data_IF_758614273017
#
_entry.id   IF_758614273017
#
_cell.length_a   1.000
_cell.length_b   1.000
_cell.length_c   1.000
_cell.angle_alpha   90.00
_cell.angle_beta   90.00
_cell.angle_gamma   90.00
#
_symmetry.space_group_name_H-M   'P 1'
#
loop_
_entity.id
_entity.type
_entity.pdbx_description
1 polymer ?
#
# COMPACT_ATOMS: atom_id res chain seq x y z
N UNK A 1 -20.36 22.00 8.98
CA UNK A 1 -18.74 21.38 9.13
C UNK A 1 -17.90 22.05 8.06
N UNK A 2 -16.51 21.98 8.02
CA UNK A 2 -15.98 22.57 7.76
C UNK A 2 -14.83 21.83 6.95
N UNK A 3 -14.32 22.03 5.57
CA UNK A 3 -13.84 21.13 4.96
C UNK A 3 -12.53 22.14 3.96
N UNK A 4 -11.38 21.86 4.64
CA UNK A 4 -10.33 22.64 3.36
C UNK A 4 -10.12 21.94 1.99
N UNK A 5 -9.90 22.48 0.85
CA UNK A 5 -9.61 22.32 -0.61
C UNK A 5 -8.88 22.66 -0.90
N UNK A 6 -7.72 22.08 -1.59
CA UNK A 6 -6.65 22.63 -1.78
C UNK A 6 -6.34 22.31 -3.49
N UNK A 7 -6.82 23.36 -4.26
CA UNK A 7 -6.09 22.86 -5.68
C UNK A 7 -7.06 24.46 -6.33
N UNK A 8 -7.50 23.97 -7.77
CA UNK A 8 -8.29 25.07 -8.75
C UNK A 8 -8.37 24.22 -9.61
N UNK A 9 -9.31 24.93 -10.31
CA UNK A 9 -10.48 24.48 -12.07
C UNK A 9 -11.64 23.43 -11.41
N UNK A 10 -11.91 22.78 -12.33
CA UNK A 10 -13.16 22.43 -12.74
C UNK A 10 -13.48 20.63 -11.27
N UNK A 11 -12.62 20.18 -10.72
CA UNK A 11 -12.96 19.38 -9.84
C UNK A 11 -13.04 20.48 -8.61
N UNK A 12 -11.84 20.66 -8.41
CA UNK A 12 -12.63 21.66 -7.11
C UNK A 12 -13.54 22.16 -7.00
N UNK A 13 -14.36 23.06 -8.07
CA UNK A 13 -15.55 23.53 -8.09
C UNK A 13 -16.73 22.42 -8.29
N UNK A 14 -16.28 20.99 -8.37
CA UNK A 14 -17.39 19.84 -8.19
C UNK A 14 -17.39 19.48 -6.79
N UNK A 15 -16.18 19.44 -5.95
CA UNK A 15 -16.05 19.13 -4.68
C UNK A 15 -17.10 20.22 -3.98
N UNK A 16 -16.39 21.31 -4.15
CA UNK A 16 -17.47 22.49 -2.92
C UNK A 16 -19.07 22.71 -3.30
N UNK A 17 -19.26 22.33 -4.78
CA UNK A 17 -20.74 21.83 -4.82
C UNK A 17 -20.92 20.60 -4.07
N UNK A 18 -20.34 19.73 -4.14
CA UNK A 18 -21.24 18.31 -3.47
C UNK A 18 -21.11 18.79 -1.78
N UNK A 19 -20.28 19.16 -1.43
CA UNK A 19 -20.14 19.72 -0.01
C UNK A 19 -21.10 20.80 0.71
N UNK A 20 -22.25 21.53 -0.73
CA UNK A 20 -23.06 22.54 -0.14
C UNK A 20 -24.11 21.60 -0.33
N UNK A 21 -24.36 20.51 -0.66
CA UNK A 21 -25.39 19.28 -0.80
C UNK A 21 -25.80 18.71 0.89
N UNK A 22 -24.47 19.04 1.87
CA UNK A 22 -24.51 18.40 2.96
C UNK A 22 -24.43 19.57 3.93
N UNK A 23 -24.79 20.59 3.61
CA UNK A 23 -24.16 22.40 4.42
C UNK A 23 -22.71 22.20 5.22
N UNK A 24 -21.74 21.97 4.20
CA UNK A 24 -20.61 21.55 4.32
C UNK A 24 -20.31 23.60 4.19
N UNK A 25 -19.22 23.93 4.88
CA UNK A 25 -18.32 24.85 4.34
C UNK A 25 -17.20 24.81 3.93
N UNK A 26 -16.73 24.94 2.76
CA UNK A 26 -15.58 24.90 1.89
C UNK A 26 -14.14 26.04 2.36
N UNK A 27 -13.30 26.01 2.77
CA UNK A 27 -12.27 27.09 2.79
C UNK A 27 -10.90 26.59 2.25
N UNK A 28 -10.76 27.71 1.11
CA UNK A 28 -10.01 27.36 0.04
C UNK A 28 -8.87 27.51 0.50
N UNK A 29 -7.69 26.68 0.04
CA UNK A 29 -6.42 26.95 0.97
C UNK A 29 -5.32 26.76 -0.13
N UNK A 30 -4.31 27.62 -0.20
CA UNK A 30 -2.84 27.51 -1.10
C UNK A 30 -2.11 26.31 -0.51
N UNK A 31 -1.28 25.72 -1.86
CA UNK A 31 -0.39 24.49 -1.20
C UNK A 31 0.49 24.85 0.05
N UNK A 32 0.82 25.92 0.04
CA UNK A 32 1.94 26.51 1.15
C UNK A 32 1.45 26.10 2.59
N UNK A 33 0.34 26.74 2.57
CA UNK A 33 -1.12 26.71 4.16
C UNK A 33 -0.45 25.11 4.60
N UNK A 34 -0.64 24.34 3.78
CA UNK A 34 -0.37 22.87 4.51
C UNK A 34 0.56 22.43 5.26
N UNK A 35 2.02 23.42 4.78
CA UNK A 35 3.43 22.96 5.24
C UNK A 35 3.57 24.38 6.46
N UNK A 36 3.04 25.36 6.30
CA UNK A 36 3.23 26.52 6.82
C UNK A 36 2.61 26.71 8.12
N UNK A 37 1.23 26.56 8.26
CA UNK A 37 0.36 26.57 9.40
C UNK A 37 -0.98 25.41 9.50
N UNK A 38 -0.29 24.15 9.55
CA UNK A 38 -1.39 22.67 9.24
C UNK A 38 -2.44 23.10 11.06
N UNK A 39 -2.31 24.06 12.05
CA UNK A 39 -2.96 23.72 13.45
C UNK A 39 -4.04 24.99 12.59
N UNK A 40 -4.31 25.32 11.73
CA UNK A 40 -5.27 26.63 11.29
C UNK A 40 -6.16 25.82 10.17
N UNK A 41 -5.98 24.81 9.79
CA UNK A 41 -6.45 24.07 8.95
C UNK A 41 -7.17 23.22 9.36
N UNK A 42 -8.64 22.56 9.12
CA UNK A 42 -9.34 21.19 9.15
C UNK A 42 -9.04 20.20 9.50
N UNK A 43 -9.24 19.45 9.99
CA UNK A 43 -8.67 18.00 10.25
C UNK A 43 -9.04 16.75 8.62
N UNK A 44 -10.03 17.41 7.82
CA UNK A 44 -10.24 16.69 6.70
C UNK A 44 -10.41 17.76 5.47
N UNK A 45 -10.39 17.11 3.92
CA UNK A 45 -9.78 18.20 3.30
C UNK A 45 -10.22 17.61 1.60
N UNK A 46 -9.78 17.84 1.15
CA UNK A 46 -9.55 17.59 -0.46
C UNK A 46 -7.93 18.03 -0.65
N UNK A 47 -7.64 17.20 -2.39
CA UNK A 47 -6.13 18.31 -2.83
C UNK A 47 -6.54 17.16 -4.32
N UNK A 48 -6.54 18.81 -4.91
CA UNK A 48 -6.34 18.74 -6.50
C UNK A 48 -5.40 19.19 -7.20
N UNK A 49 -4.19 18.45 -7.24
CA UNK A 49 -3.05 19.22 -8.38
C UNK A 49 -2.86 17.84 -9.35
N UNK A 50 -1.86 18.36 -9.97
CA UNK A 50 -0.93 17.15 -11.19
C UNK A 50 -0.40 16.33 -10.07
N UNK A 51 -0.58 14.78 -10.84
CA UNK A 51 -0.01 13.94 -9.96
C UNK A 51 0.97 14.01 -9.32
N UNK A 52 2.41 14.19 -10.09
CA UNK A 52 3.84 14.94 -9.25
C UNK A 52 4.30 16.27 -8.60
N UNK A 53 3.10 16.55 -8.43
CA UNK A 53 3.03 17.86 -7.59
C UNK A 53 3.56 17.32 -6.11
N UNK A 54 4.38 18.20 -5.63
CA UNK A 54 4.60 18.16 -3.72
C UNK A 54 3.88 18.37 -2.94
N UNK A 55 2.41 18.65 -3.17
CA UNK A 55 1.25 19.02 -2.36
C UNK A 55 0.62 17.84 -1.54
N UNK A 56 0.99 16.62 -2.22
CA UNK A 56 0.12 15.64 -2.06
C UNK A 56 1.04 14.69 -0.59
N UNK A 57 2.16 15.15 -0.52
CA UNK A 57 3.04 14.34 1.02
C UNK A 57 2.84 15.26 2.20
N UNK A 58 2.52 16.34 1.61
CA UNK A 58 2.01 17.81 2.80
C UNK A 58 1.11 17.00 3.10
N UNK A 59 -0.17 16.79 2.64
CA UNK A 59 -1.86 16.97 2.87
C UNK A 59 -2.10 15.23 3.95
N UNK A 60 -0.78 14.52 3.52
CA UNK A 60 -0.78 13.14 4.50
C UNK A 60 -0.26 13.37 5.91
N UNK A 61 0.58 14.60 6.27
CA UNK A 61 1.01 15.10 7.63
C UNK A 61 -0.36 15.88 7.89
N UNK A 62 -1.03 16.68 7.41
CA UNK A 62 -1.86 17.70 7.66
C UNK A 62 -3.37 17.20 8.31
N UNK A 63 -4.11 16.14 7.52
CA UNK A 63 -5.40 15.44 7.35
C UNK A 63 -5.86 13.96 7.97
N UNK A 64 -6.65 13.62 8.82
CA UNK A 64 -6.85 12.56 8.91
C UNK A 64 -7.33 11.72 8.65
N UNK A 65 -8.31 12.62 7.10
CA UNK A 65 -9.12 12.15 6.33
C UNK A 65 -9.09 12.81 4.92
N UNK A 66 -8.97 12.16 3.86
CA UNK A 66 -8.43 13.46 2.77
C UNK A 66 -8.86 12.38 1.37
N UNK A 67 -9.29 13.37 0.31
CA UNK A 67 -8.92 12.81 -0.90
C UNK A 67 -8.19 13.32 -1.59
N UNK A 68 -7.25 12.65 -2.22
CA UNK A 68 -6.22 13.25 -3.05
C UNK A 68 -7.37 13.12 -4.94
N UNK A 69 -6.82 13.97 -5.47
CA UNK A 69 -7.93 14.27 -7.18
C UNK A 69 -6.06 14.40 -7.79
N UNK A 70 -5.78 13.62 -8.46
CA UNK A 70 -4.36 13.30 -9.11
C UNK A 70 -4.61 13.67 -10.56
N UNK A 71 -4.34 14.87 -11.48
CA UNK A 71 -4.49 14.68 -12.79
C UNK A 71 -3.30 14.02 -13.30
N UNK A 72 -3.25 13.17 -14.65
CA UNK A 72 -2.21 12.63 -15.26
C UNK A 72 -1.58 11.82 -14.49
N UNK A 73 -2.25 10.79 -13.96
CA UNK A 73 -1.21 10.19 -13.56
C UNK A 73 -2.07 9.48 -12.00
N UNK A 74 -1.02 8.99 -11.17
CA UNK A 74 -1.63 7.85 -9.91
C UNK A 74 -0.10 8.02 -8.69
N UNK A 75 -0.47 8.25 -7.72
CA UNK A 75 0.91 7.79 -6.49
C UNK A 75 2.00 8.91 -6.76
N UNK A 76 1.93 10.07 -7.65
CA UNK A 76 3.34 11.11 -7.93
C UNK A 76 3.77 10.38 -9.34
N UNK A 77 3.42 9.69 -9.86
CA UNK A 77 3.53 9.01 -11.73
C UNK A 77 3.25 9.39 -12.28
N UNK A 78 3.10 9.65 -13.53
CA UNK A 78 2.60 10.28 -14.48
C UNK A 78 2.47 9.12 -15.09
N UNK A 79 1.11 8.70 -15.85
CA UNK A 79 0.56 7.77 -16.29
C UNK A 79 0.16 8.29 -17.27
N UNK A 80 0.11 7.41 -18.75
CA UNK A 80 -0.78 8.04 -19.89
C UNK A 80 -1.92 7.39 -19.89
N UNK A 81 -2.74 6.08 -19.38
CA UNK A 81 -4.01 6.24 -19.39
C UNK A 81 -4.59 6.03 -18.53
N UNK A 82 -3.71 7.29 -17.57
CA UNK A 82 -4.97 8.04 -16.64
C UNK A 82 -4.75 9.36 -16.30
N UNK A 83 -5.83 9.66 -16.83
CA UNK A 83 -6.47 11.33 -17.11
C UNK A 83 -6.43 12.07 -15.75
N UNK A 84 -7.31 11.12 -14.81
CA UNK A 84 -7.61 11.65 -13.39
C UNK A 84 -7.26 10.48 -12.54
N UNK A 85 -6.94 10.79 -11.09
CA UNK A 85 -7.50 9.31 -10.36
C UNK A 85 -7.66 10.04 -9.20
N UNK A 86 -8.72 9.34 -8.02
CA UNK A 86 -8.86 9.55 -7.11
C UNK A 86 -9.27 8.87 -5.67
N UNK A 87 -8.30 9.45 -4.90
CA UNK A 87 -7.69 8.70 -4.21
C UNK A 87 -7.76 8.44 -2.97
N UNK A 88 -8.94 8.13 -1.62
CA UNK A 88 -9.39 8.04 -0.52
C UNK A 88 -8.34 7.47 0.39
N UNK A 89 -8.28 8.76 1.43
CA UNK A 89 -7.43 8.66 3.12
C UNK A 89 -7.92 8.63 4.34
N UNK A 90 -7.83 7.41 5.05
CA UNK A 90 -8.49 8.10 6.69
C UNK A 90 -7.64 7.02 7.32
N UNK A 91 -7.88 6.96 8.84
CA UNK A 91 -7.45 6.52 9.98
C UNK A 91 -7.24 4.54 9.72
N UNK A 92 -6.44 4.61 9.78
CA UNK A 92 -6.46 2.93 9.95
C UNK A 92 -5.87 2.62 8.63
N UNK A 93 -5.73 3.56 7.41
CA UNK A 93 -6.20 3.29 5.91
C UNK A 93 -3.96 3.18 5.68
N UNK A 94 -3.70 2.76 4.20
CA UNK A 94 -3.01 3.37 3.44
C UNK A 94 -3.17 4.64 3.18
N UNK A 95 -1.38 4.92 3.54
CA UNK A 95 -1.17 6.70 3.28
C UNK A 95 -1.20 6.89 1.86
N UNK A 96 -0.93 8.17 1.38
CA UNK A 96 -0.27 8.83 -0.02
C UNK A 96 0.94 8.09 0.02
N UNK A 97 2.44 7.97 0.70
CA UNK A 97 3.54 7.25 0.79
C UNK A 97 3.12 5.95 0.63
N UNK A 98 2.63 5.53 1.17
CA UNK A 98 1.96 3.75 0.63
C UNK A 98 1.83 3.75 -0.78
N UNK A 99 1.27 4.64 -0.85
CA UNK A 99 0.40 4.48 -2.56
C UNK A 99 1.62 5.01 -3.63
N UNK A 100 2.29 5.92 -2.71
CA UNK A 100 3.61 6.34 -4.23
C UNK A 100 4.45 5.15 -4.00
N UNK A 101 4.89 4.42 -2.93
CA UNK A 101 5.05 3.13 -2.91
C UNK A 101 5.33 2.20 -3.74
N UNK A 102 3.82 1.70 -3.47
CA UNK A 102 2.96 0.75 -5.00
C UNK A 102 3.27 0.92 -5.90
N UNK A 103 2.21 1.78 -6.28
CA UNK A 103 2.92 2.47 -7.90
C UNK A 103 3.98 2.66 -8.54
N UNK A 104 5.40 3.13 -7.55
CA UNK A 104 6.84 2.60 -8.53
C UNK A 104 7.20 1.33 -8.11
N UNK A 105 6.20 0.41 -7.21
CA UNK A 105 7.08 -1.17 -7.36
C UNK A 105 6.43 -1.55 -8.99
N UNK A 106 5.75 -0.61 -9.60
CA UNK A 106 4.95 -1.66 -10.88
C UNK A 106 5.65 -0.37 -12.31
N UNK A 107 5.63 0.51 -11.77
CA UNK A 107 5.83 1.68 -13.06
C UNK A 107 6.90 1.99 -13.16
N UNK A 108 7.57 2.34 -14.64
CA UNK A 108 8.61 2.72 -14.90
C UNK A 108 8.69 4.27 -14.98
N UNK A 109 8.94 5.26 -14.65
CA UNK A 109 9.32 6.70 -14.22
C UNK A 109 9.07 7.60 -15.37
N UNK A 110 9.37 6.92 -16.81
CA UNK A 110 9.82 7.47 -17.73
C UNK A 110 8.41 8.53 -18.79
N UNK A 111 7.37 8.36 -17.61
CA UNK A 111 5.80 9.27 -18.48
C UNK A 111 5.92 10.70 -18.86
N UNK A 112 5.17 10.80 -19.44
CA UNK A 112 5.14 12.36 -20.30
C UNK A 112 4.40 13.32 -19.15
N UNK A 113 4.96 14.73 -19.25
CA UNK A 113 4.16 15.34 -18.58
C UNK A 113 2.22 15.35 -18.03
N UNK A 114 2.15 15.51 -16.86
CA UNK A 114 0.89 14.69 -16.47
C UNK A 114 -0.33 16.17 -16.83
N UNK A 115 -1.25 15.35 -17.31
CA UNK A 115 -2.47 16.22 -18.17
C UNK A 115 -3.63 15.27 -18.10
N UNK A 116 -5.04 15.83 -18.00
CA UNK A 116 -6.20 15.21 -17.91
C UNK A 116 -7.61 16.18 -18.70
N UNK A 117 -8.12 15.88 -19.40
CA UNK A 117 -9.18 16.35 -20.20
C UNK A 117 -10.45 17.42 -19.05
N UNK A 118 -10.63 17.77 -19.46
CA UNK A 118 -11.22 19.13 -18.21
C UNK A 118 -12.34 18.40 -17.98
N UNK A 119 -13.34 17.78 -18.73
CA UNK A 119 -14.26 16.83 -18.53
C UNK A 119 -14.21 15.58 -17.65
N UNK A 120 -12.95 14.82 -17.79
CA UNK A 120 -12.96 13.89 -16.59
C UNK A 120 -12.16 14.43 -15.36
N UNK A 121 -11.82 15.40 -15.31
CA UNK A 121 -11.35 16.44 -13.86
C UNK A 121 -12.32 16.80 -13.48
N UNK A 122 -13.09 17.34 -13.91
CA UNK A 122 -14.66 17.18 -13.87
C UNK A 122 -15.94 16.14 -12.85
N UNK A 123 -15.76 15.18 -13.66
CA UNK A 123 -16.18 13.76 -12.87
C UNK A 123 -15.13 13.37 -11.63
N UNK A 124 -14.07 13.67 -11.61
CA UNK A 124 -12.98 13.15 -10.46
C UNK A 124 -13.25 13.66 -9.32
N UNK A 125 -13.72 15.29 -9.49
CA UNK A 125 -14.08 16.02 -8.65
C UNK A 125 -15.59 15.23 -7.84
N UNK A 126 -16.32 15.30 -8.65
CA UNK A 126 -17.71 14.91 -7.95
C UNK A 126 -17.62 13.18 -7.32
N UNK A 127 -17.08 12.70 -7.93
CA UNK A 127 -16.45 11.37 -7.37
C UNK A 127 -15.71 11.64 -6.08
N UNK A 128 -14.53 12.62 -5.91
CA UNK A 128 -13.80 12.88 -4.70
C UNK A 128 -15.06 13.96 -3.65
N UNK A 129 -15.72 14.96 -4.33
CA UNK A 129 -16.82 14.94 -3.32
C UNK A 129 -17.79 14.02 -2.86
N UNK A 130 -17.88 13.16 -3.41
CA UNK A 130 -19.01 12.12 -2.93
C UNK A 130 -18.28 11.22 -1.39
N UNK A 131 -16.98 10.48 -2.30
CA UNK A 131 -16.05 10.19 -1.14
C UNK A 131 -16.03 10.92 -0.11
N UNK A 132 -15.58 12.49 -0.02
CA UNK A 132 -14.99 13.05 1.07
C UNK A 132 -16.65 13.17 2.16
N UNK A 133 -17.66 12.72 1.81
CA UNK A 133 -19.04 12.91 2.09
C UNK A 133 -19.04 11.38 3.20
N UNK A 134 -18.76 10.38 2.42
CA UNK A 134 -18.76 9.53 2.96
C UNK A 134 -18.22 8.94 3.62
N UNK A 135 -16.76 9.18 3.78
CA UNK A 135 -15.37 9.61 5.06
C UNK A 135 -16.18 10.30 6.20
N UNK A 136 -16.95 11.09 5.87
CA UNK A 136 -17.18 12.52 7.02
C UNK A 136 -18.24 11.41 7.97
N UNK A 137 -19.34 10.68 6.99
CA UNK A 137 -20.74 9.95 7.39
C UNK A 137 -19.89 8.82 8.27
N UNK A 138 -18.61 8.25 8.15
CA UNK A 138 -17.83 6.98 8.20
C UNK A 138 -18.41 5.77 7.95
N UNK A 139 -18.86 6.21 6.70
CA UNK A 139 -19.57 5.31 5.71
C UNK A 139 -18.17 4.55 4.91
N UNK A 140 -17.05 5.22 4.89
CA UNK A 140 -16.01 4.60 3.82
C UNK A 140 -15.17 4.72 4.37
N UNK A 141 -14.26 3.21 4.16
CA UNK A 141 -13.00 3.16 4.76
C UNK A 141 -11.88 4.09 3.60
N UNK A 142 -11.03 4.33 4.39
CA UNK A 142 -9.54 4.67 3.26
C UNK A 142 -9.09 3.66 2.40
N UNK A 143 -8.08 3.97 1.85
CA UNK A 143 -7.07 3.11 1.34
C UNK A 143 -7.95 2.59 -0.45
N UNK A 144 -8.43 3.07 -0.69
CA UNK A 144 -8.68 3.02 -2.36
C UNK A 144 -8.84 3.85 -3.18
N UNK A 145 -8.08 3.52 -4.61
CA UNK A 145 -8.37 4.58 -5.64
C UNK A 145 -9.31 4.18 -6.67
N UNK A 146 -9.58 5.48 -7.12
CA UNK A 146 -10.42 5.42 -8.35
C UNK A 146 -9.59 5.82 -9.59
N UNK A 147 -9.58 4.97 -10.16
CA UNK A 147 -8.61 5.37 -11.85
C UNK A 147 -9.62 5.87 -13.21
N UNK A 148 -9.93 6.58 -13.63
CA UNK A 148 -10.43 7.84 -14.69
C UNK A 148 -9.56 7.59 -16.05
N UNK A 149 -9.69 7.39 -17.09
CA UNK A 149 -11.00 5.98 -17.41
C UNK A 149 -9.73 4.68 -16.73
N UNK A 150 -10.79 4.15 -15.79
CA UNK A 150 -10.28 2.98 -15.09
C UNK A 150 -11.15 1.92 -14.28
N UNK A 151 -10.53 1.22 -13.25
CA UNK A 151 -11.12 0.52 -12.24
C UNK A 151 -10.90 0.89 -10.89
N UNK A 152 -11.82 0.70 -10.27
CA UNK A 152 -11.16 1.16 -8.79
C UNK A 152 -10.32 0.11 -7.89
N UNK A 153 -9.02 0.47 -6.98
CA UNK A 153 -8.24 -0.54 -6.92
C UNK A 153 -8.10 -0.18 -4.89
N UNK A 154 -7.57 -1.21 -4.48
CA UNK A 154 -7.35 -1.07 -2.91
C UNK A 154 -5.56 -1.29 -2.73
N UNK A 155 -5.75 -0.05 -2.04
CA UNK A 155 -4.10 0.26 -1.48
C UNK A 155 -3.95 -0.24 -0.19
N UNK A 156 -3.14 -1.93 0.01
CA UNK A 156 -2.36 -2.14 0.90
C UNK A 156 -1.12 -1.37 1.64
N UNK A 157 -1.23 -1.06 2.95
CA UNK A 157 -0.42 -0.61 3.45
C UNK A 157 1.13 -0.67 3.39
N UNK A 158 1.97 -0.18 3.24
CA UNK A 158 3.22 -0.89 3.24
C UNK A 158 4.05 -0.86 4.47
N UNK A 159 4.50 -2.04 4.73
CA UNK A 159 5.00 -2.20 5.93
C UNK A 159 5.69 -1.17 6.85
N UNK A 160 6.74 -0.77 6.51
CA UNK A 160 7.63 0.61 7.37
C UNK A 160 7.06 1.78 7.40
N UNK A 161 5.56 1.55 6.83
CA UNK A 161 5.31 3.02 6.85
C UNK A 161 4.80 3.68 7.99
N UNK A 162 4.45 3.61 8.64
CA UNK A 162 3.79 4.01 10.18
C UNK A 162 2.37 4.67 10.19
N UNK A 163 1.62 3.66 8.95
CA UNK A 163 -0.03 4.52 8.92
C UNK A 163 -0.57 3.65 9.89
N UNK A 164 -0.59 2.47 9.57
CA UNK A 164 -1.23 1.39 9.98
C UNK A 164 -1.33 1.48 11.32
N UNK A 165 -2.15 1.03 12.25
CA UNK A 165 -2.65 0.82 14.03
C UNK A 165 -2.27 -0.42 14.33
N UNK A 166 -1.43 -1.21 13.64
CA UNK A 166 -1.13 -2.48 13.50
C UNK A 166 0.34 -2.84 13.81
N UNK A 167 1.36 -1.53 14.37
CA UNK A 167 2.44 -1.70 14.21
C UNK A 167 2.86 -2.01 15.62
N UNK A 168 2.54 -3.07 16.34
CA UNK A 168 3.00 -3.32 17.61
C UNK A 168 3.49 -4.76 17.86
N UNK A 169 5.00 -4.28 17.71
CA UNK A 169 5.82 -5.59 17.52
C UNK A 169 5.83 -6.44 18.93
N UNK A 170 5.27 -6.45 20.05
CA UNK A 170 4.46 -7.01 21.03
C UNK A 170 3.33 -8.18 20.41
N UNK A 171 2.83 -7.71 19.29
CA UNK A 171 1.64 -8.54 18.90
C UNK A 171 2.07 -10.49 18.90
N UNK A 172 1.53 -11.00 20.03
CA UNK A 172 1.68 -12.15 19.95
C UNK A 172 1.33 -13.06 18.34
N UNK A 173 1.33 -13.82 17.95
CA UNK A 173 0.86 -14.89 17.05
C UNK A 173 -0.22 -15.53 17.77
N UNK A 174 -1.30 -15.65 17.05
CA UNK A 174 -2.63 -15.96 17.49
C UNK A 174 -2.38 -17.88 17.33
N UNK A 175 -2.18 -18.32 18.48
CA UNK A 175 -2.31 -20.20 17.85
C UNK A 175 -3.39 -20.60 17.95
N UNK A 176 -4.57 -20.08 17.92
CA UNK A 176 -5.67 -20.94 17.76
C UNK A 176 -6.14 -21.41 16.34
N UNK A 177 -6.38 -22.10 15.96
CA UNK A 177 -6.74 -22.76 14.71
C UNK A 177 -8.12 -22.10 14.54
N UNK A 178 -8.24 -21.20 13.05
CA UNK A 178 -9.94 -21.31 12.41
C UNK A 178 -10.14 -21.97 11.25
N UNK A 179 -11.61 -22.72 11.41
CA UNK A 179 -11.54 -22.85 10.15
C UNK A 179 -12.62 -22.04 8.75
N UNK A 180 -11.65 -21.99 7.84
CA UNK A 180 -12.10 -20.87 6.93
C UNK A 180 -12.38 -21.60 6.13
N UNK A 181 -13.29 -21.67 5.39
CA UNK A 181 -13.18 -21.59 3.88
C UNK A 181 -12.41 -21.20 2.93
N UNK A 182 -12.00 -22.18 1.70
CA UNK A 182 -10.97 -21.90 0.82
C UNK A 182 -11.50 -20.09 0.20
N UNK A 183 -13.00 -20.25 0.17
CA UNK A 183 -13.51 -19.09 -0.80
C UNK A 183 -13.55 -17.72 0.05
N UNK A 184 -13.46 -17.92 1.49
CA UNK A 184 -13.31 -16.82 2.18
C UNK A 184 -11.78 -16.60 2.67
N UNK A 185 -10.55 -17.75 1.90
CA UNK A 185 -9.79 -17.10 2.24
C UNK A 185 -8.73 -16.18 0.73
N UNK A 186 -9.92 -16.80 -0.21
CA UNK A 186 -9.12 -16.68 -1.55
C UNK A 186 -9.58 -15.31 -1.41
N UNK A 187 -11.24 -14.63 -0.77
CA UNK A 187 -11.41 -13.05 -1.18
C UNK A 187 -11.00 -12.36 -0.32
N UNK A 188 -9.73 -12.91 0.19
CA UNK A 188 -9.25 -12.09 1.22
C UNK A 188 -8.06 -11.94 0.83
N UNK A 189 -7.13 -12.76 0.13
CA UNK A 189 -5.59 -13.02 -0.26
C UNK A 189 -5.41 -12.03 -1.88
N UNK A 190 -7.18 -12.27 -3.11
CA UNK A 190 -7.69 -11.36 -3.71
C UNK A 190 -7.61 -9.95 -3.38
N UNK A 191 -7.09 -9.21 -2.68
CA UNK A 191 -7.05 -7.69 -2.10
C UNK A 191 -5.39 -7.44 -2.37
N UNK A 192 -4.97 -8.45 -2.22
CA UNK A 192 -3.48 -8.30 -2.74
C UNK A 192 -2.95 -8.52 -3.97
N UNK A 193 -3.85 -8.84 -4.91
CA UNK A 193 -3.64 -8.81 -5.84
C UNK A 193 -4.10 -7.59 -7.04
N UNK A 194 -2.95 -7.19 -7.43
CA UNK A 194 -3.50 -5.58 -8.18
C UNK A 194 -2.11 -5.47 -9.29
N UNK A 195 -2.09 -5.57 -10.41
CA UNK A 195 -1.53 -5.04 -11.48
C UNK A 195 -0.68 -3.74 -11.64
N UNK A 196 -1.26 -2.42 -10.34
CA UNK A 196 -0.20 -1.30 -10.02
C UNK A 196 -0.29 -1.38 -8.67
N UNK A 197 -0.73 -1.93 -7.90
CA UNK A 197 -0.42 -1.54 -6.58
C UNK A 197 -0.96 -2.59 -5.36
N UNK A 198 -0.77 -3.70 -5.93
CA UNK A 198 -0.90 -5.16 -5.42
C UNK A 198 0.83 -5.37 -4.98
N UNK A 199 0.29 -6.48 -3.80
CA UNK A 199 1.92 -7.09 -3.43
C UNK A 199 2.07 -8.23 -4.55
N UNK A 200 1.42 -8.70 -5.27
CA UNK A 200 1.28 -9.74 -6.17
C UNK A 200 0.65 -9.38 -7.43
N UNK A 201 1.32 -9.06 -8.73
CA UNK A 201 1.32 -8.29 -9.82
C UNK A 201 0.28 -9.21 -10.90
N UNK A 202 0.37 -10.19 -11.24
CA UNK A 202 -0.58 -11.29 -11.61
C UNK A 202 -0.69 -12.41 -11.01
N UNK A 203 -1.50 -13.19 -11.21
CA UNK A 203 -1.85 -14.72 -10.75
C UNK A 203 -2.49 -15.47 -12.11
N UNK A 204 -1.88 -16.21 -13.02
CA UNK A 204 -1.73 -17.04 -13.99
C UNK A 204 -1.91 -18.63 -13.99
N UNK A 205 -2.92 -19.24 -14.37
CA UNK A 205 -2.68 -20.71 -14.69
C UNK A 205 -1.21 -20.76 -15.99
N UNK A 206 -0.58 -21.73 -15.71
CA UNK A 206 0.54 -22.47 -16.59
C UNK A 206 0.42 -23.45 -17.53
N UNK A 207 -0.19 -24.39 -16.31
CA UNK A 207 -0.74 -25.54 -16.92
C UNK A 207 -1.98 -26.34 -16.40
N UNK A 208 -2.66 -26.98 -16.82
CA UNK A 208 -3.93 -27.96 -16.35
C UNK A 208 -3.51 -29.36 -16.32
N UNK A 209 -2.91 -29.94 -16.84
CA UNK A 209 -2.30 -31.19 -16.77
C UNK A 209 -0.83 -31.94 -16.25
N UNK A 210 -0.75 -32.68 -15.47
CA UNK A 210 -1.46 -32.99 -14.56
C UNK A 210 -2.50 -33.06 -13.85
N UNK A 211 -2.09 -31.76 -13.27
CA UNK A 211 -3.17 -31.08 -12.20
C UNK A 211 -2.65 -29.71 -12.40
N UNK A 212 -3.94 -28.85 -12.41
CA UNK A 212 -3.65 -27.15 -11.89
C UNK A 212 -2.63 -26.75 -11.56
N UNK A 213 -2.01 -25.84 -12.15
CA UNK A 213 -0.40 -24.89 -11.64
C UNK A 213 -0.42 -23.54 -11.76
N UNK A 214 -0.71 -23.17 -10.83
CA UNK A 214 -0.31 -21.55 -11.28
C UNK A 214 0.59 -20.72 -11.32
N UNK A 215 0.96 -19.92 -11.48
CA UNK A 215 2.03 -18.58 -10.89
C UNK A 215 1.53 -17.56 -10.78
N UNK A 216 2.25 -16.65 -9.65
CA UNK A 216 1.78 -15.14 -9.16
C UNK A 216 3.07 -14.89 -9.29
N UNK A 217 3.21 -14.04 -10.10
CA UNK A 217 3.95 -12.48 -10.01
C UNK A 217 4.01 -11.84 -8.94
N UNK A 218 5.06 -11.35 -8.06
CA UNK A 218 5.43 -10.28 -7.07
C UNK A 218 6.38 -9.50 -7.71
N UNK A 219 5.48 -8.08 -6.55
CA UNK A 219 5.77 -6.63 -7.13
C UNK A 219 7.17 -6.42 -6.19
N UNK A 220 7.97 -5.76 -6.93
CA UNK A 220 9.52 -5.32 -6.31
C UNK A 220 9.26 -4.44 -5.48
N UNK A 221 9.97 -5.19 -4.19
CA UNK A 221 10.31 -5.27 -2.97
C UNK A 221 11.41 -4.01 -2.88
N UNK A 222 12.34 -4.05 -3.35
CA UNK A 222 13.53 -2.89 -3.56
C UNK A 222 13.19 -1.80 -3.18
N UNK A 223 11.98 -0.78 -3.37
CA UNK A 223 11.31 0.55 -2.66
C UNK A 223 10.94 0.26 -1.34
N UNK A 224 11.27 -0.73 -1.05
CA UNK A 224 10.28 -0.99 0.95
C UNK A 224 11.29 -1.46 1.58
N UNK A 225 12.31 -1.91 1.23
CA UNK A 225 13.31 -3.15 1.56
C UNK A 225 14.50 -2.47 0.80
N UNK A 226 15.73 -3.36 2.04
CA UNK A 226 17.25 -3.18 1.61
C UNK A 226 17.26 -5.10 0.56
N UNK A 227 16.21 -5.67 0.83
CA UNK A 227 16.32 -6.98 0.34
C UNK A 227 15.57 -7.26 -0.87
N UNK A 228 15.57 -7.65 -2.26
CA UNK A 228 14.78 -8.12 -3.10
C UNK A 228 13.79 -9.76 -2.69
N UNK A 229 12.70 -9.14 -2.94
CA UNK A 229 11.79 -10.81 -2.53
C UNK A 229 12.15 -11.90 -3.73
N UNK A 230 11.61 -12.68 -3.77
CA UNK A 230 11.71 -13.41 -5.10
C UNK A 230 10.93 -13.17 -6.35
N UNK A 231 10.98 -12.71 -7.51
CA UNK A 231 9.95 -12.49 -8.37
C UNK A 231 8.67 -13.16 -9.04
N UNK A 232 8.46 -14.34 -8.36
CA UNK A 232 7.13 -15.36 -8.95
C UNK A 232 7.39 -15.98 -7.38
N UNK A 233 5.97 -16.79 -7.51
CA UNK A 233 5.96 -18.34 -6.58
C UNK A 233 4.90 -18.91 -7.21
N UNK A 234 4.58 -20.09 -6.72
CA UNK A 234 3.76 -21.00 -7.95
C UNK A 234 3.05 -22.01 -6.72
N UNK A 235 1.49 -22.62 -7.52
CA UNK A 235 0.80 -23.09 -6.51
C UNK A 235 0.12 -24.79 -7.75
N UNK A 236 0.50 -25.70 -7.00
CA UNK A 236 0.22 -26.73 -7.15
C UNK A 236 -1.07 -27.40 -6.56
N UNK A 237 -2.64 -28.06 -7.22
CA UNK A 237 -3.51 -28.87 -6.12
C UNK A 237 -4.09 -28.91 -7.36
N UNK A 238 -4.87 -30.44 -7.35
CA UNK A 238 -5.60 -31.14 -7.93
C UNK A 238 -6.79 -30.61 -8.38
N UNK A 239 -7.05 -29.51 -7.25
CA UNK A 239 -8.43 -28.53 -7.13
C UNK A 239 -7.90 -27.22 -7.35
N UNK A 240 -8.52 -26.36 -8.55
CA UNK A 240 -7.99 -25.17 -8.83
C UNK A 240 -8.03 -24.25 -7.97
N UNK A 241 -8.84 -23.74 -7.14
CA UNK A 241 -9.01 -22.76 -6.23
C UNK A 241 -7.87 -23.33 -4.94
N UNK A 242 -7.43 -24.04 -4.32
CA UNK A 242 -6.26 -24.67 -3.87
C UNK A 242 -5.21 -24.33 -4.38
N UNK A 243 -5.08 -24.48 -5.28
CA UNK A 243 -3.63 -24.33 -6.51
C UNK A 243 -3.42 -22.88 -7.00
N UNK A 244 -4.87 -22.36 -6.95
CA UNK A 244 -4.80 -20.62 -7.13
C UNK A 244 -3.95 -20.24 -5.49
N UNK A 245 -5.02 -20.12 -4.68
CA UNK A 245 -4.45 -20.11 -3.25
C UNK A 245 -3.18 -20.25 -2.78
N UNK A 246 -2.74 -21.67 -3.02
CA UNK A 246 -1.49 -22.00 -2.67
C UNK A 246 -0.52 -20.95 -3.26
N UNK A 247 -0.59 -20.66 -5.03
CA UNK A 247 0.32 -19.58 -5.54
C UNK A 247 0.30 -18.66 -4.43
N UNK A 248 -0.92 -17.49 -4.53
CA UNK A 248 -1.07 -16.45 -4.01
C UNK A 248 -0.10 -16.48 -2.29
N UNK A 249 -0.37 -17.77 -1.59
CA UNK A 249 -0.16 -17.72 -0.20
C UNK A 249 1.23 -17.62 -0.37
N UNK A 250 2.02 -18.43 -1.34
CA UNK A 250 3.25 -18.32 -1.14
C UNK A 250 3.57 -17.31 -1.79
N UNK A 251 3.50 -16.67 -2.94
CA UNK A 251 3.69 -15.10 -3.31
C UNK A 251 3.73 -14.15 -2.08
N UNK A 252 2.90 -14.12 -1.38
CA UNK A 252 2.51 -13.55 -0.44
C UNK A 252 3.44 -13.53 1.59
N UNK A 253 3.90 -14.61 1.23
CA UNK A 253 5.08 -15.51 2.06
C UNK A 253 6.39 -14.46 1.69
N UNK A 254 6.22 -14.94 0.82
CA UNK A 254 7.96 -14.04 -0.08
C UNK A 254 7.91 -12.88 -0.17
N UNK A 255 6.89 -12.44 -0.41
CA UNK A 255 6.55 -10.79 -0.42
C UNK A 255 7.27 -10.27 1.40
N UNK A 256 6.60 -10.79 1.90
CA UNK A 256 6.91 -10.60 3.69
C UNK A 256 8.11 -11.49 3.65
N UNK A 257 8.74 -12.00 3.61
CA UNK A 257 10.01 -12.87 3.80
C UNK A 257 11.08 -11.45 2.75
N UNK A 258 11.14 -10.94 1.90
CA UNK A 258 11.83 -9.91 1.48
C UNK A 258 11.61 -8.62 1.66
N UNK A 259 10.64 -8.34 2.76
CA UNK A 259 10.49 -6.72 3.45
C UNK A 259 10.23 -6.92 4.95
N UNK A 260 11.03 -6.73 5.70
CA UNK A 260 11.56 -6.70 7.15
C UNK A 260 11.93 -5.44 7.19
N UNK A 261 11.76 -5.36 8.57
CA UNK A 261 12.11 -3.65 9.37
C UNK A 261 13.09 -3.65 10.16
N UNK A 262 14.38 -3.01 9.01
CA UNK A 262 15.05 -2.89 9.75
C UNK A 262 15.90 -2.16 11.05
N UNK A 263 14.81 -1.64 11.17
CA UNK A 263 14.60 -1.13 12.59
C UNK A 263 14.66 -1.47 13.67
N UNK A 264 13.88 -2.80 13.51
CA UNK A 264 13.64 -3.50 14.91
C UNK A 264 15.03 -4.39 14.91
N UNK A 265 15.84 -4.58 13.70
CA UNK A 265 17.16 -5.39 14.18
C UNK A 265 18.68 -4.37 14.82
N UNK A 266 19.05 -5.14 15.42
CA UNK A 266 19.90 -5.13 16.61
C UNK A 266 21.14 -5.41 15.93
N UNK A 267 22.04 -4.61 15.59
CA UNK A 267 23.55 -4.71 14.72
C UNK A 267 24.63 -5.03 15.75
N UNK A 268 24.97 -6.38 15.69
CA UNK A 268 25.99 -6.62 16.60
C UNK A 268 26.65 -8.23 16.28
N UNK A 269 27.65 -9.07 16.68
CA UNK A 269 28.10 -9.55 16.61
C UNK A 269 27.15 -10.73 17.38
N UNK A 270 27.52 -12.33 17.38
CA UNK A 270 26.93 -13.11 18.36
C UNK A 270 28.05 -13.28 19.71
N UNK A 271 28.96 -12.71 19.84
CA UNK A 271 29.87 -12.12 21.23
C UNK A 271 29.01 -11.33 21.98
N UNK A 272 28.63 -10.26 21.30
CA UNK A 272 28.21 -9.34 22.20
C UNK A 272 26.83 -9.45 22.63
N UNK A 273 26.21 -9.95 22.18
CA UNK A 273 24.85 -9.89 22.28
C UNK A 273 24.44 -11.51 23.57
N UNK A 274 23.50 -11.16 23.99
CA UNK A 274 23.08 -12.18 25.22
C UNK A 274 22.05 -13.27 24.41
N UNK A 275 22.41 -14.58 25.01
CA UNK A 275 22.08 -15.82 24.37
C UNK A 275 21.08 -15.46 22.70
N UNK A 276 22.24 -15.14 22.01
CA UNK A 276 22.72 -15.84 20.16
C UNK A 276 21.87 -16.82 19.95
N UNK A 277 21.36 -17.16 19.48
CA UNK A 277 21.02 -18.05 18.26
C UNK A 277 22.09 -18.13 17.74
N UNK A 278 23.20 -19.21 17.28
CA UNK A 278 24.07 -18.95 16.21
C UNK A 278 23.55 -19.11 15.39
N UNK A 279 23.70 -18.22 13.95
CA UNK A 279 23.50 -18.39 12.51
C UNK A 279 23.82 -19.94 11.73
N UNK A 280 24.69 -20.43 12.50
CA UNK A 280 25.97 -22.10 11.85
C UNK A 280 25.05 -22.87 12.73
N UNK A 281 23.57 -23.05 13.02
CA UNK A 281 22.58 -23.73 13.50
C UNK A 281 22.07 -24.05 12.25
N UNK A 282 21.92 -23.06 11.55
CA UNK A 282 20.54 -22.93 10.53
C UNK A 282 21.38 -23.95 9.22
N UNK A 283 20.71 -24.31 8.48
CA UNK A 283 20.89 -25.28 7.37
C UNK A 283 20.80 -24.54 6.35
N UNK A 284 22.02 -24.48 5.50
CA UNK A 284 22.61 -23.87 4.46
C UNK A 284 23.10 -24.94 3.30
N UNK A 285 22.81 -23.95 1.66
CA UNK A 285 23.24 -24.65 0.91
C UNK A 285 24.61 -24.99 0.87
N UNK A 286 24.76 -25.63 0.38
CA UNK A 286 26.96 -25.59 -0.37
C UNK A 286 27.11 -24.37 -0.82
N UNK A 287 28.11 -24.54 -0.69
CA UNK A 287 28.91 -22.96 -1.11
C UNK A 287 28.61 -21.32 -0.36
N UNK A 288 27.88 -21.65 0.48
CA UNK A 288 27.30 -20.18 1.39
C UNK A 288 28.39 -20.24 2.57
N UNK A 289 28.86 -19.48 2.49
CA UNK A 289 29.93 -18.87 3.72
C UNK A 289 29.17 -19.18 4.96
N UNK A 290 29.79 -19.49 5.67
CA UNK A 290 28.87 -19.69 7.34
C UNK A 290 29.72 -18.16 8.34
N UNK A 291 28.83 -17.38 8.32
CA UNK A 291 29.03 -16.03 9.20
C UNK A 291 30.07 -16.40 10.80
N UNK A 292 31.32 -16.00 10.51
CA UNK A 292 32.15 -15.81 12.00
C UNK A 292 31.41 -15.43 13.74
N UNK A 293 32.00 -16.04 14.07
CA UNK A 293 31.29 -15.63 15.76
C UNK A 293 31.68 -13.70 15.91
N UNK A 294 33.12 -13.30 15.29
CA UNK A 294 32.87 -11.86 15.33
C UNK A 294 32.32 -11.05 14.32
N UNK A 295 31.78 -11.94 12.95
CA UNK A 295 31.22 -10.90 12.04
C UNK A 295 29.98 -10.29 12.27
N UNK A 296 29.62 -9.09 12.49
CA UNK A 296 28.80 -8.11 12.73
C UNK A 296 27.37 -8.16 11.32
N UNK A 297 26.39 -8.81 12.37
CA UNK A 297 25.10 -9.21 11.11
C UNK A 297 23.75 -8.30 12.01
N UNK A 298 23.06 -7.77 10.99
CA UNK A 298 21.31 -7.75 11.71
C UNK A 298 21.08 -8.78 12.46
N UNK A 299 20.42 -8.56 13.62
CA UNK A 299 20.16 -9.60 14.55
C UNK A 299 18.21 -9.25 14.85
N UNK A 300 16.91 -9.83 14.78
CA UNK A 300 16.09 -9.99 15.50
C UNK A 300 15.97 -10.22 16.71
N UNK A 301 15.00 -10.15 17.64
CA UNK A 301 14.07 -11.10 18.96
C UNK A 301 13.56 -11.80 18.10
N UNK A 302 13.46 -13.67 18.61
CA UNK A 302 12.90 -14.44 18.39
C UNK A 302 12.52 -14.99 19.49
N UNK A 303 11.30 -16.10 19.60
CA UNK A 303 10.24 -16.79 20.29
C UNK A 303 11.26 -17.94 20.03
N UNK A 304 11.51 -19.29 21.14
CA UNK A 304 11.38 -20.18 21.08
C UNK A 304 9.83 -21.35 21.60
N UNK A 305 9.36 -21.49 20.25
CA UNK A 305 8.08 -22.11 19.99
C UNK A 305 7.77 -23.25 20.98
N UNK A 306 8.80 -24.01 21.39
CA UNK A 306 8.80 -25.62 22.44
C UNK A 306 8.42 -24.88 23.80
N UNK A 307 9.28 -23.49 24.06
CA UNK A 307 9.46 -23.24 25.32
C UNK A 307 8.72 -22.09 25.96
N UNK A 308 7.86 -21.44 25.16
CA UNK A 308 7.36 -19.80 25.02
C UNK A 308 7.76 -18.93 25.09
#
# INVERSE_FOLDING_TARGET
>A
MELAVCGRGPAVDAIAAAAEDIDGTVSRVEPAALSDDPASLPATGAVVAPTDAAVFPAATDQFDRWVAVEIGGLGGYPIEDIAAAVTTFGPDSACYRCLTKRVGAHEDTSGESPHGDRSTVRLAGAIAGNRLISLLAGEAAGGTVRELPGPERQVLPVPDCGCGSDDDPSRSLPLTHRNVSVDDALGRAERAVDDRVGLVTTVGERESFPVPYYIADIADTTGVSDTAAADFAAGVDPDWDRAYMKAIGEALERYSAGVYRTQAARRGSERTLAAPVSPRRFVRPEGFDQPKPDHRIDWIDGQSLPDG
#
